data_IF_523349820336
#
_entry.id   IF_523349820336
#
_cell.length_a   1.000
_cell.length_b   1.000
_cell.length_c   1.000
_cell.angle_alpha   90.00
_cell.angle_beta   90.00
_cell.angle_gamma   90.00
#
_symmetry.space_group_name_H-M   'P 1'
#
loop_
_entity.id
_entity.type
_entity.pdbx_description
1 polymer ?
#
# COMPACT_ATOMS: atom_id res chain seq x y z
N UNK A 1 -15.65 -2.79 -22.76
CA UNK A 1 -14.18 -3.52 -22.16
C UNK A 1 -14.52 -4.58 -20.86
N UNK A 2 -13.85 -5.78 -21.41
CA UNK A 2 -13.85 -7.10 -20.20
C UNK A 2 -13.65 -6.45 -18.88
N UNK A 3 -14.00 -6.88 -17.98
CA UNK A 3 -13.97 -6.22 -16.68
C UNK A 3 -12.87 -7.52 -15.69
N UNK A 4 -12.76 -7.22 -14.61
CA UNK A 4 -11.70 -8.06 -13.92
C UNK A 4 -12.58 -9.62 -13.47
N UNK A 5 -13.62 -10.21 -13.30
CA UNK A 5 -13.77 -11.11 -13.13
C UNK A 5 -13.66 -12.17 -14.66
N UNK A 6 -12.74 -11.63 -15.74
CA UNK A 6 -12.57 -12.25 -17.48
C UNK A 6 -11.06 -12.29 -17.19
N UNK A 7 -10.60 -11.95 -16.06
CA UNK A 7 -8.66 -12.34 -15.97
C UNK A 7 -8.39 -13.70 -15.08
N UNK A 8 -7.58 -14.75 -15.94
CA UNK A 8 -6.90 -15.44 -14.97
C UNK A 8 -6.72 -15.18 -13.49
N UNK A 9 -6.75 -16.39 -12.63
CA UNK A 9 -6.82 -16.05 -11.64
C UNK A 9 -4.99 -15.69 -10.66
N UNK A 10 -3.77 -15.92 -11.89
CA UNK A 10 -2.53 -15.45 -11.80
C UNK A 10 -2.44 -13.72 -12.24
N UNK A 11 -3.59 -13.25 -12.85
CA UNK A 11 -3.60 -11.66 -13.37
C UNK A 11 -4.54 -11.37 -12.62
N UNK A 12 -5.22 -11.80 -11.87
CA UNK A 12 -5.81 -11.07 -10.68
C UNK A 12 -5.46 -10.75 -9.45
N UNK A 13 -4.01 -11.58 -9.13
CA UNK A 13 -3.59 -11.83 -8.34
C UNK A 13 -1.88 -10.47 -8.55
N UNK A 14 -1.49 -10.70 -9.68
CA UNK A 14 -0.79 -9.60 -10.16
C UNK A 14 -1.54 -8.26 -10.19
N UNK A 15 -2.91 -7.73 -10.53
CA UNK A 15 -3.22 -6.56 -10.30
C UNK A 15 -3.57 -6.06 -9.48
N UNK A 16 -4.27 -7.12 -8.03
CA UNK A 16 -4.26 -7.11 -6.41
C UNK A 16 -2.97 -6.07 -6.14
N UNK A 17 -2.06 -7.12 -6.55
CA UNK A 17 -0.82 -6.68 -5.87
C UNK A 17 -0.22 -5.36 -6.08
N UNK A 18 -0.09 -4.98 -7.50
CA UNK A 18 0.26 -3.82 -8.13
C UNK A 18 -0.77 -2.44 -7.78
N UNK A 19 -1.99 -2.66 -7.73
CA UNK A 19 -2.93 -1.63 -6.92
C UNK A 19 -2.57 -1.47 -5.18
N UNK A 20 -1.81 -2.14 -4.70
CA UNK A 20 -1.49 -2.00 -2.97
C UNK A 20 0.35 -1.29 -3.42
N UNK A 21 0.77 -1.70 -4.10
CA UNK A 21 1.89 -0.77 -4.28
C UNK A 21 1.51 0.35 -5.26
N UNK A 22 0.68 0.28 -5.76
CA UNK A 22 0.58 1.87 -6.69
C UNK A 22 0.13 2.67 -5.45
N UNK A 23 -0.89 2.61 -4.54
CA UNK A 23 -1.13 3.18 -2.96
C UNK A 23 0.48 3.51 -2.21
N UNK A 24 1.22 2.52 -2.39
CA UNK A 24 2.02 2.42 -0.94
C UNK A 24 2.95 3.49 -1.58
N UNK A 25 3.14 3.81 -2.76
CA UNK A 25 3.95 4.85 -3.30
C UNK A 25 3.80 5.77 -2.93
N UNK A 26 1.98 6.29 -2.33
CA UNK A 26 1.29 7.35 -1.81
C UNK A 26 2.32 7.58 -0.32
N UNK A 27 2.68 8.70 0.05
CA UNK A 27 3.37 9.06 1.36
C UNK A 27 3.34 10.10 1.84
N UNK A 28 2.77 10.89 2.98
CA UNK A 28 2.29 12.05 3.56
C UNK A 28 3.72 12.89 3.75
N UNK A 29 3.88 14.02 2.98
CA UNK A 29 4.52 15.05 2.68
C UNK A 29 4.71 15.98 4.31
N UNK A 30 5.44 16.37 4.95
CA UNK A 30 5.90 17.17 5.95
C UNK A 30 5.62 18.57 5.08
N UNK A 31 5.51 18.85 3.85
CA UNK A 31 5.23 20.29 3.61
C UNK A 31 3.97 20.39 3.19
N UNK A 32 3.15 19.26 3.19
CA UNK A 32 1.90 19.35 3.15
C UNK A 32 0.90 18.75 4.06
N UNK A 33 1.47 19.01 5.36
CA UNK A 33 0.65 18.93 6.72
C UNK A 33 -0.11 19.91 6.76
N UNK A 34 0.36 20.95 6.32
CA UNK A 34 -0.55 22.34 6.67
C UNK A 34 -1.84 22.30 5.88
N UNK A 35 -1.57 21.27 4.65
CA UNK A 35 -3.04 21.16 3.77
C UNK A 35 -3.72 19.87 3.86
N UNK A 36 -3.25 19.24 4.16
CA UNK A 36 -3.96 17.62 4.48
C UNK A 36 -4.13 17.08 6.29
N UNK A 37 -4.00 18.05 6.74
CA UNK A 37 -3.79 17.19 8.64
C UNK A 37 -3.42 16.09 8.14
N UNK A 38 -2.35 15.56 8.33
CA UNK A 38 -1.71 14.38 8.06
C UNK A 38 -0.59 14.54 8.57
N UNK A 39 0.31 14.22 9.92
CA UNK A 39 1.90 14.13 9.87
C UNK A 39 2.64 13.97 8.75
N UNK A 40 3.67 14.92 8.30
CA UNK A 40 4.26 14.24 7.24
C UNK A 40 5.62 12.91 7.49
N UNK A 41 5.92 12.35 6.98
CA UNK A 41 6.55 10.68 7.86
C UNK A 41 8.04 11.00 6.77
N UNK A 42 9.09 10.53 6.92
CA UNK A 42 10.21 10.29 6.79
C UNK A 42 10.18 8.80 6.50
N UNK A 43 10.67 7.77 5.45
CA UNK A 43 10.68 6.50 5.18
C UNK A 43 12.10 6.44 5.14
N UNK A 44 12.96 5.69 5.92
CA UNK A 44 14.40 5.09 5.07
C UNK A 44 14.40 4.11 3.93
N UNK A 45 15.36 4.28 3.31
CA UNK A 45 15.88 3.21 1.94
C UNK A 45 14.87 1.74 2.95
N UNK A 46 16.18 1.31 3.73
CA UNK A 46 15.62 -0.09 4.19
C UNK A 46 14.21 -0.60 4.58
N UNK A 47 13.80 0.54 5.29
CA UNK A 47 12.00 -0.16 5.11
C UNK A 47 11.42 0.07 3.80
N UNK A 48 11.79 0.62 2.86
CA UNK A 48 11.30 1.26 1.51
C UNK A 48 11.10 -0.57 1.10
N UNK A 49 12.70 -1.26 1.11
CA UNK A 49 12.84 -2.07 0.30
C UNK A 49 11.59 -2.89 0.89
N UNK A 50 11.97 -3.37 2.18
CA UNK A 50 11.53 -4.17 2.97
C UNK A 50 9.87 -4.15 2.74
N UNK A 51 9.28 -3.06 2.96
CA UNK A 51 8.12 -3.16 2.24
C UNK A 51 7.59 -3.41 1.33
N UNK A 52 8.33 -2.93 -0.31
CA UNK A 52 7.63 -3.52 -1.51
C UNK A 52 8.01 -4.90 -1.75
N UNK A 53 8.98 -5.85 -0.89
CA UNK A 53 9.51 -6.86 -0.90
C UNK A 53 8.63 -7.72 -0.83
N UNK A 54 7.74 -7.36 0.86
CA UNK A 54 6.46 -7.92 1.22
C UNK A 54 5.41 -8.16 0.37
N UNK A 55 5.26 -6.91 0.28
CA UNK A 55 3.94 -6.67 -0.84
C UNK A 55 3.88 -7.66 -2.48
N UNK A 56 5.16 -7.90 -2.82
CA UNK A 56 5.68 -8.53 -3.74
C UNK A 56 5.50 -10.51 -3.53
N UNK A 57 6.04 -10.38 -2.49
CA UNK A 57 6.08 -11.53 -1.75
C UNK A 57 4.41 -12.38 -1.62
N UNK A 58 4.07 -11.35 -1.27
CA UNK A 58 2.20 -12.00 -0.92
C UNK A 58 2.03 -11.96 0.48
N UNK A 59 2.82 -11.32 1.51
CA UNK A 59 2.82 -11.62 2.66
C UNK A 59 1.35 -10.57 3.28
N UNK A 60 1.36 -9.53 2.22
CA UNK A 60 0.09 -8.32 2.86
C UNK A 60 -0.81 -9.01 1.54
N UNK A 61 -1.36 -9.85 1.30
CA UNK A 61 -2.53 -10.45 0.09
C UNK A 61 -3.76 -10.32 0.68
N UNK A 62 -3.39 -10.48 2.18
CA UNK A 62 -5.08 -10.49 3.18
C UNK A 62 -5.24 -9.05 3.70
N UNK A 63 -4.80 -7.80 3.19
CA UNK A 63 -4.61 -6.72 3.85
C UNK A 63 -5.37 -6.11 2.36
N UNK A 64 -6.07 -4.99 2.76
CA UNK A 64 -7.43 -4.28 1.94
C UNK A 64 -6.57 -3.03 0.93
N UNK A 65 -6.43 -2.71 0.12
CA UNK A 65 -5.53 -2.01 -0.75
C UNK A 65 -5.80 -0.13 0.12
N UNK A 66 -7.28 -0.31 0.99
CA UNK A 66 -7.12 1.08 1.54
C UNK A 66 -5.77 1.27 2.85
N UNK A 67 -5.54 0.48 3.27
CA UNK A 67 -4.73 0.00 4.20
C UNK A 67 -2.97 0.84 3.76
N UNK A 68 -3.13 0.40 2.02
CA UNK A 68 -1.29 0.90 2.05
C UNK A 68 -1.54 2.38 1.60
N UNK A 69 -2.83 3.11 1.83
CA UNK A 69 -2.64 4.71 1.15
C UNK A 69 -2.21 5.62 1.96
N UNK A 70 -1.70 6.80 1.84
CA UNK A 70 -1.08 7.49 2.68
C UNK A 70 -0.54 7.19 3.99
N UNK A 71 0.21 6.14 3.49
CA UNK A 71 1.03 5.62 4.98
C UNK A 71 2.55 5.61 4.69
N UNK A 72 3.82 5.48 5.86
CA UNK A 72 5.33 5.69 6.21
C UNK A 72 5.70 4.46 5.20
N UNK A 73 5.62 3.63 6.42
CA UNK A 73 6.37 2.45 6.73
C UNK A 73 5.36 1.09 6.19
N UNK A 74 5.44 0.18 6.07
CA UNK A 74 4.99 -0.89 5.74
C UNK A 74 4.08 -1.53 7.00
N UNK A 75 4.36 -0.67 8.63
CA UNK A 75 4.04 -1.48 9.69
C UNK A 75 3.01 -0.67 9.79
N UNK A 76 2.54 0.57 9.42
CA UNK A 76 1.09 1.48 9.17
C UNK A 76 0.18 0.64 8.42
N UNK A 77 0.57 0.16 7.11
CA UNK A 77 -0.46 -0.54 6.48
C UNK A 77 -1.31 -1.66 6.99
N UNK A 78 -0.29 -2.81 7.88
CA UNK A 78 -0.58 -3.49 9.25
C UNK A 78 -1.75 -2.55 10.25
N UNK A 79 -1.07 -1.61 10.90
CA UNK A 79 -2.16 -0.97 11.88
C UNK A 79 -3.12 -0.34 11.22
N UNK A 80 -2.97 0.53 9.96
CA UNK A 80 -4.45 0.80 9.30
C UNK A 80 -5.27 -0.23 8.89
N UNK A 81 -4.80 -1.15 8.49
CA UNK A 81 -5.90 -2.51 8.33
C UNK A 81 -6.73 -2.92 8.96
N UNK A 82 -6.24 -2.96 10.69
CA UNK A 82 -6.63 -2.94 11.95
C UNK A 82 -7.71 -2.13 11.97
N UNK A 83 -8.15 -1.00 11.58
CA UNK A 83 -8.68 0.16 11.77
C UNK A 83 -9.75 0.25 10.44
N UNK A 84 -9.72 -0.43 9.53
CA UNK A 84 -10.28 -0.28 8.37
C UNK A 84 -10.92 -1.85 8.32
N UNK A 85 -10.99 -2.74 9.02
CA UNK A 85 -11.64 -4.14 9.61
C UNK A 85 -12.92 -4.02 10.17
#
# INVERSE_FOLDING_TARGET
>A
ILGMDELAPEDKLAVARARKIQRFLSQPFHVAEVFTGSPGKYVPLAETIRGFKMITAGECDHLPEQAFYMVGTIDEAFEKAKKVA
#
